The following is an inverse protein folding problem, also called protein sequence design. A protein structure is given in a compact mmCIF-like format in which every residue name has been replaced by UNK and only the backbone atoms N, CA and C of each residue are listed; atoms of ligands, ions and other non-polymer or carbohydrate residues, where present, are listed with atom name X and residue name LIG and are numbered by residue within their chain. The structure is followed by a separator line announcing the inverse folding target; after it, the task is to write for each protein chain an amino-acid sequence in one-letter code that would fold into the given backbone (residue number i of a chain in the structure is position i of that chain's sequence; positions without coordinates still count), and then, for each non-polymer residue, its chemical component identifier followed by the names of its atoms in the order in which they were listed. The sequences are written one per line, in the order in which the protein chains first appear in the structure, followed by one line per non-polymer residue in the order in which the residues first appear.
data_IF_230184376178
#
_entry.id   IF_230184376178
#
_cell.length_a   1.000
_cell.length_b   1.000
_cell.length_c   1.000
_cell.angle_alpha   90.00
_cell.angle_beta   90.00
_cell.angle_gamma   90.00
#
_symmetry.space_group_name_H-M   'P 1'
#
loop_
_entity.id
_entity.type
_entity.pdbx_description
1 polymer ?
#
# COMPACT_ATOMS: atom_id res chain seq x y z
N UNK A 1 -62.84 37.07 16.75
CA UNK A 1 -61.09 37.12 16.47
C UNK A 1 -61.16 36.09 16.14
N UNK A 2 -60.71 35.32 14.84
CA UNK A 2 -60.93 33.87 14.59
C UNK A 2 -59.27 33.66 14.62
N UNK A 3 -58.58 33.21 15.38
CA UNK A 3 -57.23 32.88 15.04
C UNK A 3 -56.95 31.33 14.27
N UNK A 4 -56.26 32.32 12.86
CA UNK A 4 -56.18 30.84 11.72
C UNK A 4 -54.62 30.18 12.43
N UNK A 5 -54.79 28.48 12.71
CA UNK A 5 -53.54 27.95 13.10
C UNK A 5 -53.21 27.04 11.63
N UNK A 6 -52.06 28.05 11.45
CA UNK A 6 -51.28 27.54 9.71
C UNK A 6 -50.21 26.29 10.60
N UNK A 7 -50.60 24.83 10.20
CA UNK A 7 -50.73 24.16 10.37
C UNK A 7 -49.47 23.52 8.74
N UNK A 8 -47.83 24.15 9.30
CA UNK A 8 -46.39 23.88 8.76
C UNK A 8 -46.57 22.26 7.67
N UNK A 9 -46.79 21.63 7.42
CA UNK A 9 -46.57 20.08 6.75
C UNK A 9 -45.33 19.74 6.56
N UNK A 10 -44.59 19.89 6.92
CA UNK A 10 -42.76 19.27 6.43
C UNK A 10 -43.31 18.11 5.62
N UNK A 11 -43.03 18.21 4.58
CA UNK A 11 -43.35 16.95 3.78
C UNK A 11 -41.58 16.64 3.62
N UNK A 12 -41.00 15.65 4.54
CA UNK A 12 -39.59 14.55 4.31
C UNK A 12 -39.65 14.34 2.84
N UNK A 13 -39.15 14.49 2.30
CA UNK A 13 -38.62 14.40 0.84
C UNK A 13 -37.75 13.51 1.10
N UNK A 14 -37.68 11.54 1.16
CA UNK A 14 -36.88 11.07 1.33
C UNK A 14 -36.18 10.45 0.32
N UNK A 15 -35.07 11.10 -0.56
CA UNK A 15 -34.36 11.21 -1.39
C UNK A 15 -34.09 9.37 -1.57
N UNK A 16 -34.85 8.44 -2.55
CA UNK A 16 -34.85 7.53 -2.85
C UNK A 16 -33.33 6.99 -3.65
N UNK A 17 -31.95 7.58 -3.45
CA UNK A 17 -30.78 7.21 -3.77
C UNK A 17 -30.99 5.18 -4.45
N UNK A 18 -31.72 5.16 -5.70
CA UNK A 18 -31.19 3.82 -6.52
C UNK A 18 -29.82 4.17 -6.30
N UNK A 19 -29.40 2.97 -5.34
CA UNK A 19 -27.76 2.31 -5.30
C UNK A 19 -28.00 1.66 -6.21
N UNK A 20 -26.54 2.41 -7.55
CA UNK A 20 -26.16 2.03 -8.72
C UNK A 20 -25.12 0.60 -7.64
N UNK A 21 -25.56 -0.47 -8.17
CA UNK A 21 -24.94 -1.89 -7.62
C UNK A 21 -23.47 -1.17 -8.13
N UNK A 22 -22.88 -1.49 -6.86
CA UNK A 22 -21.48 -1.06 -6.60
C UNK A 22 -20.56 -2.78 -7.07
N UNK A 23 -20.11 -2.81 -8.36
CA UNK A 23 -19.26 -3.72 -8.98
C UNK A 23 -18.10 -4.15 -8.09
N UNK A 24 -18.27 -5.45 -7.06
CA UNK A 24 -17.32 -5.84 -6.40
C UNK A 24 -16.30 -6.53 -7.06
N UNK A 25 -15.03 -5.41 -6.40
CA UNK A 25 -13.66 -5.23 -7.55
C UNK A 25 -13.01 -6.62 -6.79
N UNK A 26 -12.37 -7.43 -7.64
CA UNK A 26 -11.95 -8.57 -7.52
C UNK A 26 -10.57 -8.03 -7.14
N UNK A 27 -9.46 -8.59 -6.30
CA UNK A 27 -8.33 -8.45 -5.75
C UNK A 27 -7.00 -8.66 -7.09
N UNK A 28 -6.19 -7.26 -6.98
CA UNK A 28 -5.38 -7.44 -7.76
C UNK A 28 -4.01 -8.58 -7.36
N UNK A 29 -3.93 -9.12 -8.74
CA UNK A 29 -2.93 -10.29 -8.74
C UNK A 29 -1.92 -10.23 -8.40
N UNK A 30 -0.78 -9.91 -7.54
CA UNK A 30 0.11 -9.61 -7.52
C UNK A 30 1.52 -10.74 -7.80
N UNK A 31 0.78 -11.79 -8.40
CA UNK A 31 1.70 -12.83 -9.01
C UNK A 31 2.79 -13.42 -7.80
N UNK A 32 4.15 -13.84 -8.03
CA UNK A 32 5.66 -14.14 -7.16
C UNK A 32 5.93 -12.70 -6.61
N UNK A 33 5.44 -11.56 -6.77
CA UNK A 33 5.58 -10.12 -6.38
C UNK A 33 4.91 -10.22 -4.65
N UNK A 34 4.08 -11.00 -4.86
CA UNK A 34 3.50 -11.16 -3.38
C UNK A 34 3.77 -12.01 -2.63
N UNK A 35 5.14 -12.75 -2.75
CA UNK A 35 5.93 -13.55 -1.61
C UNK A 35 7.18 -12.78 -0.93
N UNK A 36 6.98 -11.23 -1.70
CA UNK A 36 8.03 -10.24 -0.75
C UNK A 36 6.77 -9.21 -0.17
N UNK A 37 7.24 -8.95 0.97
CA UNK A 37 7.05 -8.01 2.05
C UNK A 37 7.56 -6.50 1.62
N UNK A 38 8.79 -6.48 0.97
CA UNK A 38 9.66 -5.17 0.55
C UNK A 38 9.70 -5.71 -1.05
N UNK A 39 9.80 -5.38 -2.07
CA UNK A 39 10.14 -5.56 -3.37
C UNK A 39 10.83 -4.10 -4.37
N UNK A 40 11.84 -3.72 -4.88
CA UNK A 40 12.42 -2.78 -4.94
C UNK A 40 13.27 -2.59 -6.02
N UNK A 41 13.09 -1.86 -7.06
CA UNK A 41 14.34 -2.22 -8.48
C UNK A 41 15.57 -1.10 -7.76
N UNK A 42 15.46 -0.13 -7.35
CA UNK A 42 16.64 0.86 -7.32
C UNK A 42 17.52 0.63 -6.10
N UNK A 43 16.47 0.21 -5.03
CA UNK A 43 17.45 -0.40 -3.41
C UNK A 43 16.71 -0.67 -2.65
N UNK A 44 17.40 -0.69 -1.21
CA UNK A 44 16.11 -0.88 0.31
C UNK A 44 17.17 -0.17 1.57
N UNK A 45 16.91 0.83 1.80
CA UNK A 45 17.59 1.41 2.99
C UNK A 45 16.80 1.47 4.15
N UNK A 46 17.52 1.07 5.49
CA UNK A 46 17.08 1.37 6.30
C UNK A 46 18.13 2.17 7.28
N UNK A 47 17.68 2.85 8.35
CA UNK A 47 18.59 3.67 9.62
C UNK A 47 17.44 3.16 10.49
N UNK A 48 18.11 3.50 12.06
CA UNK A 48 17.75 2.82 13.37
C UNK A 48 17.24 1.61 13.11
N UNK A 49 16.30 1.47 14.26
CA UNK A 49 16.39 -0.55 15.01
C UNK A 49 14.66 -0.93 14.17
N UNK A 50 14.74 -0.81 12.49
CA UNK A 50 13.70 -1.53 11.79
C UNK A 50 13.63 -3.28 12.10
N UNK A 51 12.71 -3.62 12.20
CA UNK A 51 11.65 -4.93 12.29
C UNK A 51 10.71 -5.30 10.91
N UNK A 52 11.11 -6.04 9.96
CA UNK A 52 10.46 -6.77 9.11
C UNK A 52 10.14 -8.08 9.03
N UNK A 53 8.86 -8.72 8.83
CA UNK A 53 8.49 -9.37 8.97
C UNK A 53 8.19 -10.00 7.58
N UNK A 54 9.06 -11.32 7.05
CA UNK A 54 8.69 -11.41 5.95
C UNK A 54 9.83 -11.34 4.56
N UNK A 55 10.29 -11.99 3.54
CA UNK A 55 11.21 -11.57 2.39
C UNK A 55 11.50 -10.41 2.04
N UNK A 56 12.35 -9.82 2.09
CA UNK A 56 12.56 -8.53 0.79
C UNK A 56 13.70 -9.03 -0.16
N UNK A 57 13.29 -8.01 -1.20
CA UNK A 57 13.96 -8.24 -2.37
C UNK A 57 14.45 -6.87 -3.37
N UNK A 58 15.64 -6.81 -4.19
CA UNK A 58 16.05 -5.84 -4.95
C UNK A 58 16.53 -6.85 -6.24
N UNK A 59 15.58 -5.81 -7.21
CA UNK A 59 16.08 -6.30 -8.73
C UNK A 59 15.77 -5.68 -10.13
N UNK A 60 16.44 -4.77 -10.85
CA UNK A 60 17.98 -5.80 -11.21
C UNK A 60 19.15 -5.03 -10.60
N UNK A 61 19.26 -4.40 -9.61
CA UNK A 61 20.68 -3.70 -8.77
C UNK A 61 20.62 -5.13 -7.72
N UNK A 62 22.18 -4.86 -7.62
CA UNK A 62 23.03 -5.69 -6.68
C UNK A 62 22.36 -5.71 -5.03
N UNK A 63 22.92 -6.37 -4.21
CA UNK A 63 22.89 -6.74 -3.19
C UNK A 63 23.39 -5.59 -2.26
N UNK A 64 24.75 -4.72 -3.20
CA UNK A 64 25.07 -3.43 -2.71
C UNK A 64 23.81 -2.47 -2.51
N UNK A 65 23.18 -1.96 -2.93
CA UNK A 65 22.18 -1.24 -2.68
C UNK A 65 20.78 -1.35 -1.63
N UNK A 66 21.32 -2.56 -1.17
CA UNK A 66 20.49 -2.75 0.28
C UNK A 66 21.29 -2.54 1.68
N UNK A 67 21.30 -1.24 2.16
CA UNK A 67 21.69 -0.79 2.87
C UNK A 67 20.86 -0.33 4.15
N UNK A 68 22.15 -0.50 5.52
CA UNK A 68 21.69 -0.32 7.04
C UNK A 68 20.93 -1.65 7.50
N UNK A 69 21.16 -2.79 6.51
CA UNK A 69 20.53 -4.07 7.03
C UNK A 69 22.03 -5.27 7.84
N UNK A 70 23.05 -5.08 7.90
CA UNK A 70 23.81 -6.18 8.17
C UNK A 70 23.57 -7.36 7.91
N UNK A 71 23.72 -6.87 5.97
CA UNK A 71 23.94 -8.65 5.25
C UNK A 71 24.69 -9.42 6.05
N UNK A 72 24.19 -10.49 6.23
CA UNK A 72 25.23 -11.95 6.24
C UNK A 72 25.01 -12.89 5.24
N UNK A 73 26.03 -13.25 4.49
CA UNK A 73 25.80 -14.29 3.46
C UNK A 73 25.23 -15.65 4.08
N UNK A 74 24.42 -16.18 3.76
CA UNK A 74 24.25 -17.79 3.76
C UNK A 74 25.48 -19.05 3.89
N UNK A 75 25.97 -18.50 2.56
CA UNK A 75 27.48 -19.54 2.51
C UNK A 75 28.66 -18.67 1.60
N UNK A 76 29.80 -18.84 2.61
CA UNK A 76 30.95 -17.74 2.50
C UNK A 76 31.42 -17.99 1.33
N UNK A 77 31.84 -18.99 0.34
CA UNK A 77 32.39 -19.23 -1.01
C UNK A 77 31.43 -18.47 -1.38
N UNK A 78 30.43 -17.32 -1.36
CA UNK A 78 29.81 -16.36 -2.95
C UNK A 78 28.64 -16.62 -3.35
N UNK A 79 28.41 -18.39 -3.35
CA UNK A 79 27.38 -19.30 -4.07
C UNK A 79 25.80 -18.87 -2.88
N UNK A 80 25.53 -17.72 -2.43
CA UNK A 80 24.55 -17.41 -1.58
C UNK A 80 23.25 -17.13 -3.18
N UNK A 81 22.27 -17.85 -2.89
CA UNK A 81 20.88 -17.59 -3.18
C UNK A 81 19.97 -16.31 -2.08
N UNK A 82 20.62 -16.47 -1.26
CA UNK A 82 20.18 -15.03 -0.17
C UNK A 82 21.19 -14.76 0.47
N UNK A 83 20.72 -14.12 1.43
CA UNK A 83 21.44 -13.24 2.70
C UNK A 83 20.35 -13.14 3.98
N UNK A 84 20.71 -12.95 4.83
CA UNK A 84 19.67 -13.12 6.58
C UNK A 84 20.33 -11.61 7.05
N UNK A 85 19.81 -11.04 7.92
CA UNK A 85 20.02 -9.92 8.50
C UNK A 85 19.19 -9.96 9.87
N UNK A 86 19.46 -9.49 11.00
CA UNK A 86 18.68 -9.81 12.39
C UNK A 86 17.90 -8.44 12.21
N UNK A 87 17.51 -7.45 11.34
CA UNK A 87 16.21 -6.97 11.15
C UNK A 87 14.98 -7.60 10.55
N UNK A 88 15.28 -8.76 9.64
CA UNK A 88 14.51 -9.59 8.76
C UNK A 88 14.35 -10.65 9.11
N UNK A 89 12.78 -11.02 9.55
CA UNK A 89 12.54 -12.91 10.35
C UNK A 89 12.53 -13.58 9.09
N UNK A 90 12.58 -12.89 7.68
CA UNK A 90 12.61 -13.57 6.00
C UNK A 90 14.12 -13.79 5.68
N UNK A 91 13.92 -13.70 4.35
CA UNK A 91 14.87 -13.66 3.78
C UNK A 91 15.42 -12.29 2.72
N UNK A 92 16.90 -12.03 2.70
CA UNK A 92 16.90 -11.23 1.65
C UNK A 92 17.79 -11.54 0.02
N UNK A 93 17.36 -11.35 -0.92
CA UNK A 93 17.16 -11.69 -2.20
C UNK A 93 17.56 -10.23 -2.96
N UNK A 94 18.73 -10.44 -4.03
CA UNK A 94 19.11 -9.26 -4.76
C UNK A 94 19.51 -9.91 -6.01
N UNK A 95 19.94 -9.37 -7.51
CA UNK A 95 19.60 -10.27 -8.45
C UNK A 95 21.16 -10.42 -8.79
N UNK A 96 22.63 -10.15 -7.77
CA UNK A 96 23.33 -11.15 -8.26
C UNK A 96 23.99 -11.89 -7.50
N UNK A 97 22.84 -12.60 -7.06
CA UNK A 97 22.90 -13.88 -6.07
C UNK A 97 23.01 -14.73 -7.01
N UNK A 98 23.08 -16.27 -6.36
CA UNK A 98 23.04 -17.36 -7.27
C UNK A 98 22.11 -17.37 -8.03
N UNK A 99 21.76 -18.57 -9.14
CA UNK A 99 20.33 -19.03 -9.59
C UNK A 99 19.92 -20.05 -8.48
N UNK A 100 18.45 -19.84 -8.05
CA UNK A 100 17.37 -19.36 -9.33
C UNK A 100 17.04 -17.81 -9.06
N UNK A 101 17.92 -17.06 -7.99
CA UNK A 101 17.06 -15.83 -7.06
C UNK A 101 17.35 -14.79 -8.48
N UNK A 102 18.34 -14.34 -9.19
CA UNK A 102 18.15 -13.46 -10.14
C UNK A 102 17.14 -14.02 -11.87
N UNK A 103 16.47 -15.23 -11.81
CA UNK A 103 15.40 -15.22 -12.22
C UNK A 103 14.28 -15.08 -12.05
N UNK A 104 14.11 -15.85 -10.59
CA UNK A 104 13.42 -15.56 -9.64
C UNK A 104 12.56 -13.74 -9.53
N UNK A 105 13.39 -12.99 -8.98
CA UNK A 105 13.65 -11.75 -8.60
C UNK A 105 12.95 -10.92 -10.32
N UNK A 106 13.51 -11.62 -11.62
CA UNK A 106 13.18 -11.02 -12.33
C UNK A 106 11.37 -11.18 -12.65
N UNK A 107 11.45 -12.82 -12.79
CA UNK A 107 9.65 -12.59 -12.29
C UNK A 107 9.10 -11.45 -11.79
N UNK A 108 9.33 -11.60 -10.67
CA UNK A 108 8.64 -10.70 -9.24
C UNK A 108 8.94 -9.21 -9.72
N UNK A 109 9.37 -8.95 -10.67
CA UNK A 109 9.32 -7.27 -11.05
C UNK A 109 8.38 -7.78 -11.83
N UNK A 110 8.43 -8.19 -12.89
CA UNK A 110 7.73 -8.28 -13.95
C UNK A 110 6.05 -8.39 -12.94
N UNK A 111 6.01 -9.13 -12.25
CA UNK A 111 4.71 -9.42 -11.85
C UNK A 111 4.43 -8.28 -11.07
N UNK A 112 4.94 -7.09 -10.65
CA UNK A 112 4.60 -6.31 -9.70
C UNK A 112 4.62 -5.41 -10.67
N UNK A 113 4.87 -4.95 -11.67
CA UNK A 113 4.72 -4.04 -12.75
C UNK A 113 3.29 -4.28 -13.64
N UNK A 114 2.97 -5.46 -13.68
CA UNK A 114 1.56 -6.30 -14.12
C UNK A 114 0.95 -6.01 -13.31
N UNK A 115 0.85 -6.25 -11.83
CA UNK A 115 0.15 -5.75 -10.87
C UNK A 115 -0.36 -4.51 -11.07
N UNK A 116 1.18 -3.41 -10.97
CA UNK A 116 0.02 -1.99 -11.18
C UNK A 116 -0.24 -1.51 -12.26
N UNK A 117 0.13 -1.86 -13.58
CA UNK A 117 -0.62 -1.50 -14.42
C UNK A 117 -2.12 -2.36 -14.87
N UNK A 118 -2.18 -3.15 -14.11
CA UNK A 118 -3.74 -4.10 -14.18
C UNK A 118 -4.01 -2.58 -12.91
N UNK A 119 -3.90 -2.40 -12.03
CA UNK A 119 -4.38 -1.91 -11.17
C UNK A 119 -5.14 -0.70 -11.54
N UNK A 120 -3.73 -0.22 -11.86
CA UNK A 120 -3.91 1.32 -12.66
C UNK A 120 -4.82 1.47 -13.76
N UNK A 121 -5.34 0.26 -14.04
CA UNK A 121 -5.97 0.36 -15.81
C UNK A 121 -7.45 0.13 -15.64
N UNK A 122 -7.62 -0.06 -14.34
CA UNK A 122 -8.98 -0.32 -14.03
C UNK A 122 -10.02 0.22 -14.29
N UNK A 123 -11.13 0.41 -14.85
CA UNK A 123 -12.25 1.55 -15.60
C UNK A 123 -13.40 1.06 -14.16
N UNK A 124 -14.32 2.45 -15.14
CA UNK A 124 -15.63 2.51 -14.40
C UNK A 124 -15.89 3.08 -12.35
N UNK A 125 -14.27 3.50 -12.43
CA UNK A 125 -13.91 3.89 -10.68
C UNK A 125 -15.77 3.62 -9.94
N UNK A 126 -15.81 3.29 -8.92
CA UNK A 126 -16.68 3.75 -8.27
C UNK A 126 -17.28 5.23 -7.50
N UNK A 127 -15.71 5.91 -6.91
CA UNK A 127 -15.45 6.98 -6.16
C UNK A 127 -14.47 7.85 -7.13
N UNK A 128 -14.82 9.15 -7.19
CA UNK A 128 -13.90 10.00 -8.21
C UNK A 128 -13.46 11.30 -7.76
N UNK A 129 -12.23 11.52 -7.33
CA UNK A 129 -11.76 13.13 -6.98
C UNK A 129 -12.35 13.19 -5.25
N UNK A 130 -12.68 12.33 -4.45
CA UNK A 130 -13.13 12.30 -3.57
C UNK A 130 -12.22 13.00 -2.58
N UNK A 131 -13.51 13.98 -1.73
CA UNK A 131 -12.64 15.32 -0.99
C UNK A 131 -11.96 15.75 -1.43
N UNK A 132 -11.46 16.20 -2.59
CA UNK A 132 -10.75 16.25 -3.63
C UNK A 132 -9.00 15.71 -3.07
N UNK A 133 -8.83 14.64 -3.06
CA UNK A 133 -7.88 14.08 -2.26
C UNK A 133 -6.99 13.90 -1.05
N UNK A 134 -8.11 15.00 -0.09
CA UNK A 134 -8.32 14.75 1.16
C UNK A 134 -9.36 13.87 1.68
N UNK A 135 -8.54 12.51 2.36
CA UNK A 135 -9.47 11.44 2.59
C UNK A 135 -9.26 11.17 3.95
N UNK A 136 -8.44 12.27 5.12
CA UNK A 136 -8.62 12.13 6.70
C UNK A 136 -10.01 12.68 6.95
N UNK A 137 -10.07 11.57 8.38
CA UNK A 137 -11.97 11.80 8.79
C UNK A 137 -12.77 10.40 7.96
N UNK A 138 -12.60 10.56 6.88
CA UNK A 138 -13.70 9.45 6.02
C UNK A 138 -13.81 7.88 6.70
N UNK A 139 -14.48 7.81 6.30
CA UNK A 139 -14.97 6.17 6.33
C UNK A 139 -15.50 5.70 4.43
N UNK A 140 -14.46 4.53 4.22
CA UNK A 140 -14.77 4.23 3.19
C UNK A 140 -15.23 2.99 2.53
N UNK A 141 -16.13 2.89 1.87
CA UNK A 141 -16.38 1.88 1.35
C UNK A 141 -15.43 1.19 0.69
N UNK A 142 -16.07 -0.46 -0.02
CA UNK A 142 -15.67 -1.17 -0.46
C UNK A 142 -15.48 -0.93 -1.78
N UNK A 143 -14.30 -0.50 -3.03
CA UNK A 143 -14.31 -0.13 -4.47
C UNK A 143 -13.51 0.14 -5.08
N UNK A 144 -13.82 0.97 -6.40
CA UNK A 144 -12.54 1.72 -6.96
C UNK A 144 -12.81 3.38 -6.65
N UNK A 145 -11.15 3.35 -6.66
CA UNK A 145 -11.26 4.79 -6.16
C UNK A 145 -10.51 5.63 -6.92
N UNK A 146 -10.60 6.80 -7.58
CA UNK A 146 -9.63 7.51 -8.61
C UNK A 146 -9.39 8.83 -8.54
N UNK A 147 -8.10 9.30 -8.36
CA UNK A 147 -7.75 10.76 -8.14
C UNK A 147 -6.79 11.02 -9.72
N UNK A 148 -6.95 11.93 -10.18
CA UNK A 148 -5.91 12.59 -11.02
C UNK A 148 -4.78 13.50 -10.43
N UNK A 149 -5.12 13.73 -9.24
CA UNK A 149 -3.90 14.41 -8.65
C UNK A 149 -3.41 13.66 -7.48
N UNK A 150 -2.93 14.37 -6.04
CA UNK A 150 -1.76 13.81 -4.93
C UNK A 150 -3.28 13.23 -3.86
N UNK A 151 -3.16 12.29 -2.83
CA UNK A 151 -4.07 11.92 -1.97
C UNK A 151 -3.48 12.20 -0.37
N UNK A 152 -3.70 12.75 0.30
CA UNK A 152 -3.47 13.28 1.71
C UNK A 152 -4.06 12.43 2.34
N UNK A 153 -3.66 11.92 3.79
CA UNK A 153 -4.11 11.53 5.19
C UNK A 153 -3.75 12.24 6.44
N UNK A 154 -4.61 13.49 5.96
CA UNK A 154 -4.36 14.19 7.44
C UNK A 154 -4.65 13.78 8.80
N UNK A 155 -5.76 12.76 9.16
CA UNK A 155 -6.21 12.10 9.50
C UNK A 155 -6.88 10.96 9.62
N UNK A 156 -6.71 10.13 10.88
CA UNK A 156 -7.10 8.97 10.56
C UNK A 156 -8.37 8.61 9.68
N UNK A 157 -8.55 7.64 8.47
CA UNK A 157 -8.92 6.96 7.36
C UNK A 157 -9.44 5.73 7.84
N UNK A 158 -11.21 5.32 7.72
CA UNK A 158 -11.82 4.38 8.39
C UNK A 158 -11.54 3.43 6.85
N UNK A 159 -11.07 2.08 6.49
CA UNK A 159 -12.23 1.51 5.72
C UNK A 159 -12.91 0.43 6.17
N UNK A 160 -13.87 0.27 5.84
CA UNK A 160 -15.08 -0.45 6.53
C UNK A 160 -15.66 -1.54 5.31
N UNK A 161 -15.72 -2.46 5.83
CA UNK A 161 -16.14 -3.93 4.71
C UNK A 161 -15.90 -5.38 5.62
N UNK A 162 -16.24 -6.34 4.91
CA UNK A 162 -16.00 -7.45 5.26
C UNK A 162 -14.83 -7.97 4.91
N UNK A 163 -14.59 -9.69 5.29
CA UNK A 163 -13.33 -9.90 4.54
C UNK A 163 -12.95 -9.96 3.49
N UNK A 164 -14.09 -9.92 2.51
CA UNK A 164 -13.59 -10.35 1.14
C UNK A 164 -13.50 -9.13 0.15
N UNK A 165 -13.98 -8.06 0.76
CA UNK A 165 -14.10 -6.80 0.56
C UNK A 165 -12.83 -6.40 -0.19
N UNK A 166 -12.68 -5.37 -0.96
CA UNK A 166 -11.46 -4.68 -2.20
C UNK A 166 -11.69 -3.56 -1.95
N UNK A 167 -10.38 -3.11 -1.52
CA UNK A 167 -10.11 -1.60 -2.40
C UNK A 167 -9.06 -1.10 -2.93
N UNK A 168 -9.30 -0.59 -3.92
CA UNK A 168 -8.35 -0.03 -5.30
C UNK A 168 -8.43 1.73 -5.04
N UNK A 169 -7.14 2.27 -4.46
CA UNK A 169 -6.81 3.57 -4.55
C UNK A 169 -5.97 3.87 -5.80
N UNK A 170 -6.67 3.89 -7.20
CA UNK A 170 -5.64 4.34 -8.30
C UNK A 170 -5.41 6.26 -8.05
N UNK A 171 -4.42 6.61 -7.45
CA UNK A 171 -3.71 7.83 -6.91
C UNK A 171 -2.42 8.37 -8.10
N UNK A 172 -2.60 9.49 -9.18
CA UNK A 172 -2.19 10.09 -10.18
C UNK A 172 -1.06 10.97 -9.90
N UNK A 173 -1.31 11.39 -8.44
CA UNK A 173 0.02 12.70 -7.37
C UNK A 173 0.35 11.21 -6.86
N UNK A 174 1.16 11.82 -5.56
CA UNK A 174 1.91 11.30 -4.36
C UNK A 174 0.69 10.61 -3.64
N UNK A 175 0.78 9.90 -2.77
CA UNK A 175 0.33 9.70 -1.68
C UNK A 175 1.06 9.88 0.42
N UNK A 176 0.60 10.86 0.64
CA UNK A 176 0.87 11.40 1.73
C UNK A 176 0.08 10.84 2.94
N UNK A 177 0.33 10.21 4.22
CA UNK A 177 0.20 10.15 5.55
C UNK A 177 0.75 10.84 6.54
N UNK A 178 -0.38 11.80 6.88
CA UNK A 178 0.39 12.82 8.20
C UNK A 178 1.32 11.69 9.42
N UNK A 179 1.71 12.28 10.41
CA UNK A 179 2.74 11.62 11.18
C UNK A 179 1.57 11.63 12.15
N UNK A 180 1.57 10.32 13.25
CA UNK A 180 0.25 9.67 13.99
C UNK A 180 -0.79 9.13 13.82
N UNK A 181 -1.08 9.00 12.39
CA UNK A 181 -2.10 8.79 12.04
C UNK A 181 -2.31 7.70 10.82
N UNK A 182 -3.95 7.25 11.55
CA UNK A 182 -3.90 5.32 11.11
C UNK A 182 -5.01 5.32 9.55
N UNK A 183 -4.29 3.87 9.44
CA UNK A 183 -5.49 3.89 8.29
C UNK A 183 -6.10 2.48 8.90
N UNK A 184 -7.47 2.60 9.23
CA UNK A 184 -8.32 1.69 10.60
C UNK A 184 -9.03 0.95 9.72
N UNK A 185 -9.10 -0.40 9.82
CA UNK A 185 -9.85 -1.69 9.42
C UNK A 185 -11.28 -1.74 10.18
N UNK A 186 -12.14 -1.71 9.76
CA UNK A 186 -13.46 -2.11 10.35
C UNK A 186 -14.43 -3.05 9.50
N UNK A 187 -15.54 -3.82 10.25
CA UNK A 187 -16.35 -4.62 9.49
C UNK A 187 -15.87 -5.98 9.32
N UNK A 188 -14.48 -6.30 9.26
CA UNK A 188 -13.72 -7.38 9.01
C UNK A 188 -12.89 -7.12 7.99
N UNK A 189 -12.20 -5.51 7.29
CA UNK A 189 -12.19 -5.69 6.54
C UNK A 189 -10.35 -6.18 6.67
N UNK A 190 -9.65 -6.66 5.80
CA UNK A 190 -8.13 -7.32 5.50
C UNK A 190 -7.40 -6.50 5.02
N UNK A 191 -6.10 -6.54 5.52
CA UNK A 191 -4.93 -5.51 4.53
C UNK A 191 -4.45 -5.67 3.29
N UNK A 192 -4.95 -6.99 3.48
CA UNK A 192 -4.29 -8.18 2.03
C UNK A 192 -5.39 -7.64 0.51
N UNK A 193 -6.37 -7.13 1.08
CA UNK A 193 -7.37 -6.69 -0.03
C UNK A 193 -7.34 -5.45 -0.23
N UNK A 194 -6.42 -4.48 -0.09
CA UNK A 194 -5.96 -2.84 -0.03
C UNK A 194 -5.10 -2.52 -0.66
N UNK A 195 -4.82 -2.24 -2.01
CA UNK A 195 -4.45 -1.73 -2.82
C UNK A 195 -4.25 -0.46 -3.30
N UNK A 196 -3.36 0.20 -2.49
CA UNK A 196 -2.89 1.74 -2.83
C UNK A 196 -1.83 2.25 -4.53
N UNK A 197 -2.40 2.14 -5.77
CA UNK A 197 -1.98 2.10 -6.91
C UNK A 197 -1.54 3.78 -6.99
N UNK A 198 -0.19 4.16 -6.70
CA UNK A 198 0.23 5.38 -6.53
C UNK A 198 1.65 5.56 -7.97
N UNK A 199 1.19 6.35 -8.58
CA UNK A 199 1.89 7.28 -9.91
C UNK A 199 3.62 8.06 -9.36
N UNK A 200 3.10 8.54 -8.31
CA UNK A 200 3.85 9.17 -7.44
C UNK A 200 4.93 8.75 -6.44
N UNK A 201 5.42 9.61 -5.54
CA UNK A 201 5.95 9.15 -4.46
C UNK A 201 4.90 8.89 -3.06
N UNK A 202 5.46 7.90 -2.56
CA UNK A 202 4.57 7.64 -0.92
C UNK A 202 5.22 7.86 0.17
N UNK A 203 5.05 8.85 0.74
CA UNK A 203 5.70 9.48 2.51
C UNK A 203 4.17 8.43 3.34
N UNK A 204 5.02 7.89 4.17
CA UNK A 204 4.45 7.39 5.58
C UNK A 204 4.74 8.34 6.66
N UNK A 205 3.81 9.39 6.94
CA UNK A 205 4.15 10.41 8.08
C UNK A 205 5.31 8.98 9.58
N UNK A 206 5.92 9.89 10.60
CA UNK A 206 6.31 9.92 11.51
C UNK A 206 5.11 8.86 12.62
N UNK A 207 5.75 7.63 13.28
CA UNK A 207 4.67 7.16 13.76
C UNK A 207 3.44 6.92 13.21
N UNK A 208 3.21 6.71 12.04
CA UNK A 208 1.92 6.40 11.23
C UNK A 208 1.72 5.25 11.29
N UNK A 209 0.46 4.55 11.39
CA UNK A 209 -0.09 3.16 11.18
C UNK A 209 -0.58 2.73 9.98
N UNK A 210 0.34 2.03 8.71
CA UNK A 210 -0.59 1.92 7.59
C UNK A 210 -0.67 0.56 7.13
N UNK A 211 -1.79 0.36 6.89
CA UNK A 211 -2.62 -0.77 6.09
C UNK A 211 -2.73 -0.91 4.71
N UNK A 212 -2.47 -2.00 4.07
CA UNK A 212 -2.91 -2.55 2.75
C UNK A 212 -1.24 -2.55 2.00
N UNK A 213 -1.61 -3.13 0.34
CA UNK A 213 -0.51 -3.36 -0.21
C UNK A 213 -0.09 -2.00 -1.27
N UNK A 214 0.88 -1.12 -0.87
CA UNK A 214 1.32 -0.24 -1.91
C UNK A 214 1.82 -0.28 -2.64
N UNK A 215 1.38 0.15 -4.31
CA UNK A 215 2.60 -0.35 -5.59
C UNK A 215 2.52 1.12 -6.47
N UNK A 216 3.67 1.33 -6.12
CA UNK A 216 4.38 2.46 -6.41
C UNK A 216 4.86 2.52 -7.19
N UNK A 217 4.44 3.83 -8.87
CA UNK A 217 5.60 3.53 -9.43
C UNK A 217 6.93 4.30 -9.81
N UNK A 218 6.86 5.25 -8.39
CA UNK A 218 8.63 5.47 -7.76
C UNK A 218 8.77 4.96 -6.66
N UNK A 219 9.37 5.87 -5.48
CA UNK A 219 9.92 5.24 -4.14
C UNK A 219 8.37 5.64 -3.31
N UNK A 220 8.99 4.82 -2.28
CA UNK A 220 8.39 4.88 -0.65
C UNK A 220 9.02 5.06 0.16
N UNK A 221 8.59 6.07 0.93
CA UNK A 221 9.09 6.45 2.25
C UNK A 221 8.52 6.48 3.43
N UNK A 222 9.47 5.39 4.43
CA UNK A 222 8.73 5.16 5.78
C UNK A 222 9.39 5.77 6.81
N UNK A 223 8.78 7.51 7.14
CA UNK A 223 9.23 8.15 8.28
C UNK A 223 9.59 7.16 9.83
N UNK A 224 10.64 7.85 10.98
CA UNK A 224 10.45 7.56 11.97
C UNK A 224 9.70 6.40 12.63
N UNK A 225 9.45 5.43 12.79
CA UNK A 225 8.49 5.00 13.60
C UNK A 225 7.30 4.59 12.93
N UNK A 226 7.39 4.97 11.50
CA UNK A 226 5.79 4.25 10.48
C UNK A 226 5.88 3.11 10.68
N UNK A 227 4.83 2.50 10.44
CA UNK A 227 4.50 0.86 10.78
C UNK A 227 3.36 0.63 9.66
N UNK A 228 3.97 -0.74 8.76
CA UNK A 228 3.19 -0.98 7.88
C UNK A 228 2.89 -2.48 8.10
N UNK A 229 1.37 -2.33 8.38
CA UNK A 229 0.77 -3.89 7.98
C UNK A 229 0.37 -4.08 6.82
N UNK A 230 1.04 -4.83 5.59
CA UNK A 230 0.93 -4.44 3.93
C UNK A 230 2.10 -4.79 3.33
N UNK A 231 2.90 -4.94 2.02
CA UNK A 231 3.48 -4.46 1.26
C UNK A 231 4.23 -3.59 0.82
N UNK A 232 4.99 -2.96 0.61
CA UNK A 232 5.94 -2.25 -0.06
C UNK A 232 6.92 -2.29 -1.09
N UNK A 233 5.90 -2.18 -2.53
CA UNK A 233 6.28 -2.80 -3.85
C UNK A 233 6.68 -1.31 -4.64
N UNK A 234 8.12 -1.09 -5.07
CA UNK A 234 8.34 -0.16 -5.30
C UNK A 234 8.85 -0.16 -6.61
N UNK A 235 8.93 0.14 -7.76
CA UNK A 235 9.22 0.52 -8.96
C UNK A 235 10.85 1.23 -9.06
N UNK A 236 10.95 2.18 -8.01
CA UNK A 236 12.72 2.95 -7.43
C UNK A 236 12.79 2.34 -6.05
N UNK A 237 12.56 2.84 -5.18
CA UNK A 237 13.62 2.52 -3.87
C UNK A 237 12.40 2.76 -2.60
N UNK A 238 13.02 1.68 -1.79
CA UNK A 238 12.13 2.23 -0.38
C UNK A 238 13.68 2.28 0.82
N UNK A 239 12.84 3.74 1.14
CA UNK A 239 13.66 4.05 2.54
C UNK A 239 12.58 4.18 3.86
N UNK A 240 13.16 3.77 4.57
CA UNK A 240 12.96 3.16 6.12
C UNK A 240 13.57 3.73 7.01
N UNK A 241 13.06 4.37 8.57
CA UNK A 241 13.48 4.83 9.66
C UNK A 241 13.19 4.61 10.49
N UNK A 242 13.47 3.31 11.14
CA UNK A 242 13.10 2.33 12.08
C UNK A 242 11.92 2.16 12.27
N UNK A 243 11.23 1.23 11.23
CA UNK A 243 9.59 1.09 11.17
C UNK A 243 9.71 -0.42 11.07
N UNK A 244 8.28 -0.66 11.62
CA UNK A 244 7.82 -2.19 11.90
C UNK A 244 7.08 -2.27 10.53
N UNK A 245 7.21 -3.48 9.85
CA UNK A 245 6.40 -4.01 8.60
C UNK A 245 6.36 -5.55 8.78
N UNK A 246 5.09 -6.06 8.44
CA UNK A 246 4.40 -7.19 8.75
C UNK A 246 3.37 -7.44 7.25
N UNK A 247 3.74 -8.74 6.84
CA UNK A 247 2.87 -9.38 6.00
C UNK A 247 1.87 -8.84 6.32
N UNK A 248 0.51 -8.96 5.38
CA UNK A 248 -0.98 -8.54 5.57
C UNK A 248 -1.70 -9.85 5.92
#
# INVERSE_FOLDING_TARGET
MKKLIIVLMVIAMAAFTTGAKQIAQSPVDLGSAGSFVILAKSGITTTGTTSITGDIGVSPITYAAITGFALTPVVPDGSNTFSTSSLVTGKVYAADYTEPTPTNLGMAVLDMQAAYTDAAGRTLPDFTELGTGNIGGLTLAPGLYKWSSCVTIPTDVTLSGGPDDVWIFQIAGTLDISSATSVILSGGAQAKNIFWVVAGAVALGTTSEFKGNILAKTNITMNTGATLNGRALAQTAVTLIANAITVP
#
